data_IF_276945734404
#
_entry.id   IF_276945734404
#
_cell.length_a   1.000
_cell.length_b   1.000
_cell.length_c   1.000
_cell.angle_alpha   90.00
_cell.angle_beta   90.00
_cell.angle_gamma   90.00
#
_symmetry.space_group_name_H-M   'P 1'
#
loop_
_entity.id
_entity.type
_entity.pdbx_description
1 polymer ?
#
# COMPACT_ATOMS: atom_id res chain seq x y z
N UNK A 1 17.18 10.72 33.21
CA UNK A 1 17.86 9.40 32.42
C UNK A 1 16.56 8.52 32.81
N UNK A 2 16.61 8.11 33.79
CA UNK A 2 14.89 7.15 34.32
C UNK A 2 13.73 7.43 33.00
N UNK A 3 13.59 8.58 32.82
CA UNK A 3 12.01 9.07 32.04
C UNK A 3 12.29 8.45 30.66
N UNK A 4 13.49 8.57 30.05
CA UNK A 4 13.53 7.90 28.96
C UNK A 4 13.85 6.65 28.57
N UNK A 5 14.30 6.04 29.32
CA UNK A 5 14.51 4.14 29.69
C UNK A 5 13.44 4.03 29.67
N UNK A 6 12.40 4.01 30.91
CA UNK A 6 10.71 3.57 30.87
C UNK A 6 10.05 3.82 29.36
N UNK A 7 10.42 5.04 28.92
CA UNK A 7 9.21 5.20 27.71
C UNK A 7 9.79 4.36 26.57
N UNK A 8 11.51 4.06 26.30
CA UNK A 8 11.33 2.88 25.60
C UNK A 8 11.66 1.27 25.84
N UNK A 9 11.15 1.08 26.82
CA UNK A 9 10.64 0.05 27.90
C UNK A 9 9.30 -0.37 27.34
N UNK A 10 8.75 0.22 27.41
CA UNK A 10 7.27 0.44 26.96
C UNK A 10 6.98 0.35 25.62
N UNK A 11 8.11 1.08 25.02
CA UNK A 11 7.66 0.94 23.13
C UNK A 11 8.27 -0.72 22.59
N UNK A 12 9.00 -0.87 23.26
CA UNK A 12 9.67 -2.17 22.99
C UNK A 12 8.52 -3.22 22.78
N UNK A 13 7.77 -3.52 24.46
CA UNK A 13 7.10 -4.23 24.78
C UNK A 13 5.83 -4.03 24.33
N UNK A 14 5.54 -3.34 23.46
CA UNK A 14 4.16 -3.45 22.92
C UNK A 14 4.23 -3.78 21.57
N UNK A 15 5.64 -3.32 20.62
CA UNK A 15 6.21 -3.98 19.61
C UNK A 15 6.28 -5.28 19.67
N UNK A 16 6.67 -6.26 20.91
CA UNK A 16 6.77 -7.83 20.86
C UNK A 16 5.67 -8.50 20.88
N UNK A 17 4.71 -7.22 21.61
CA UNK A 17 2.63 -7.89 21.66
C UNK A 17 2.00 -7.68 20.24
N UNK A 18 2.26 -6.65 19.73
CA UNK A 18 1.82 -6.24 18.21
C UNK A 18 2.37 -7.58 17.20
N UNK A 19 4.13 -7.67 17.43
CA UNK A 19 4.21 -8.93 16.60
C UNK A 19 3.56 -10.27 16.49
N UNK A 20 3.66 -10.67 18.00
CA UNK A 20 2.91 -12.07 18.32
C UNK A 20 1.33 -12.00 17.68
N UNK A 21 0.83 -10.55 17.84
CA UNK A 21 -0.58 -10.87 17.66
C UNK A 21 -1.10 -10.38 16.13
N UNK A 22 -0.01 -9.72 15.68
CA UNK A 22 -0.50 -8.97 14.07
C UNK A 22 0.11 -9.46 13.11
N UNK A 23 1.79 -9.42 13.18
CA UNK A 23 2.55 -9.71 12.06
C UNK A 23 2.52 -11.72 11.92
N UNK A 24 2.72 -12.24 13.36
CA UNK A 24 2.86 -13.32 12.92
C UNK A 24 1.19 -14.25 12.75
N UNK A 25 0.12 -14.02 12.96
CA UNK A 25 -1.30 -14.59 12.17
C UNK A 25 -1.11 -14.22 10.75
N UNK A 26 -0.71 -12.61 10.15
CA UNK A 26 -0.46 -12.17 8.95
C UNK A 26 0.12 -13.01 8.41
N UNK A 27 1.29 -13.39 8.64
CA UNK A 27 2.59 -14.03 8.06
C UNK A 27 2.27 -15.79 8.11
N UNK A 28 1.36 -16.30 8.67
CA UNK A 28 0.69 -17.34 8.90
C UNK A 28 -0.23 -18.03 7.83
N UNK A 29 -1.43 -16.63 7.31
CA UNK A 29 -2.34 -16.62 6.93
C UNK A 29 -1.80 -16.80 5.06
N UNK A 30 -0.31 -15.19 4.83
CA UNK A 30 0.07 -15.40 3.73
C UNK A 30 0.46 -16.65 3.35
N UNK A 31 1.25 -17.69 4.33
CA UNK A 31 1.69 -19.37 3.85
C UNK A 31 1.37 -20.35 4.00
N UNK A 32 0.95 -20.81 5.29
CA UNK A 32 0.65 -22.43 5.68
C UNK A 32 -0.86 -21.89 5.65
N UNK A 33 -1.49 -20.94 6.39
CA UNK A 33 -3.20 -21.31 6.39
C UNK A 33 -3.82 -20.55 5.18
N UNK A 34 -3.05 -20.58 3.69
CA UNK A 34 -3.39 -19.69 2.89
C UNK A 34 -5.13 -20.15 2.43
N UNK A 35 -5.14 -21.44 2.49
CA UNK A 35 -6.62 -22.54 2.06
C UNK A 35 -7.34 -21.73 3.13
N UNK A 36 -7.10 -21.53 4.16
CA UNK A 36 -8.12 -20.71 5.15
C UNK A 36 -8.33 -19.75 5.26
N UNK A 37 -7.68 -18.88 4.62
CA UNK A 37 -8.27 -17.48 3.98
C UNK A 37 -9.30 -17.06 3.98
N UNK A 38 -10.33 -17.81 3.43
CA UNK A 38 -11.77 -17.19 3.33
C UNK A 38 -12.78 -17.43 4.73
N UNK A 39 -12.34 -18.58 5.37
CA UNK A 39 -12.90 -18.96 6.86
C UNK A 39 -12.43 -18.04 7.70
N UNK A 40 -11.16 -17.32 7.73
CA UNK A 40 -10.23 -16.62 8.71
C UNK A 40 -11.38 -15.25 8.23
N UNK A 41 -11.23 -14.61 7.06
CA UNK A 41 -12.11 -13.54 6.39
C UNK A 41 -13.33 -13.38 7.06
N UNK A 42 -14.09 -14.40 7.14
CA UNK A 42 -15.62 -14.59 6.95
C UNK A 42 -15.72 -14.22 8.47
N UNK A 43 -14.61 -15.30 9.36
CA UNK A 43 -15.18 -15.34 10.91
C UNK A 43 -14.87 -13.53 11.25
N UNK A 44 -14.00 -12.87 10.59
CA UNK A 44 -13.58 -11.95 11.41
C UNK A 44 -14.04 -10.85 10.94
N UNK A 45 -14.73 -10.99 9.58
CA UNK A 45 -16.53 -10.09 9.02
C UNK A 45 -17.66 -10.22 10.07
N UNK A 46 -17.93 -11.66 10.30
CA UNK A 46 -18.97 -11.85 11.56
C UNK A 46 -18.75 -10.87 12.44
N UNK A 47 -17.20 -11.24 13.25
CA UNK A 47 -17.03 -10.58 14.33
C UNK A 47 -17.17 -9.07 14.49
N UNK A 48 -16.60 -8.75 13.52
CA UNK A 48 -16.57 -7.45 12.85
C UNK A 48 -18.00 -6.85 13.23
N UNK A 49 -19.06 -7.67 12.22
CA UNK A 49 -20.54 -7.34 12.55
C UNK A 49 -21.11 -7.45 13.95
N UNK A 50 -20.57 -8.26 14.05
CA UNK A 50 -21.20 -8.39 15.78
C UNK A 50 -20.62 -7.21 16.66
N UNK A 51 -19.70 -6.68 16.27
CA UNK A 51 -19.27 -5.42 17.49
C UNK A 51 -19.66 -4.65 17.01
N UNK A 52 -20.22 -3.96 15.47
CA UNK A 52 -20.17 -3.08 15.10
C UNK A 52 -22.21 -3.36 15.70
N UNK A 53 -22.73 -4.23 15.64
CA UNK A 53 -24.02 -4.39 16.20
C UNK A 53 -24.45 -4.08 17.56
N UNK A 54 -23.36 -4.76 18.33
CA UNK A 54 -23.56 -4.62 20.03
C UNK A 54 -22.64 -3.12 19.98
N UNK A 55 -21.72 -2.38 19.45
CA UNK A 55 -21.72 -0.70 19.84
C UNK A 55 -22.57 -0.04 19.16
N UNK A 56 -23.58 -0.87 18.14
CA UNK A 56 -24.68 0.29 17.65
C UNK A 56 -26.00 -0.04 18.98
N UNK A 57 -26.35 -0.86 19.62
CA UNK A 57 -26.75 -1.26 20.67
C UNK A 57 -26.44 -0.37 21.89
N UNK A 58 -25.27 -0.56 21.92
CA UNK A 58 -24.85 0.96 23.32
C UNK A 58 -24.47 2.16 22.77
N UNK A 59 -24.61 2.47 21.74
CA UNK A 59 -24.58 3.70 21.17
C UNK A 59 -26.23 4.55 21.45
N UNK A 60 -26.86 3.56 20.91
CA UNK A 60 -28.40 3.94 20.87
C UNK A 60 -28.60 3.97 22.59
N UNK A 61 -27.87 3.66 23.31
CA UNK A 61 -27.95 3.35 25.17
C UNK A 61 -27.51 4.55 25.66
N UNK A 62 -26.11 5.41 25.16
CA UNK A 62 -24.94 5.89 25.43
C UNK A 62 -25.28 7.78 25.01
N UNK A 63 -26.18 7.59 24.09
CA UNK A 63 -26.33 9.49 23.05
C UNK A 63 -27.33 9.71 24.38
N UNK A 64 -27.86 8.62 25.43
CA UNK A 64 -28.56 10.07 26.31
C UNK A 64 -27.80 10.39 27.33
N UNK A 65 -26.32 10.12 27.60
CA UNK A 65 -25.60 10.78 28.86
C UNK A 65 -24.32 11.08 28.89
N UNK A 66 -23.55 11.21 27.41
CA UNK A 66 -22.73 12.11 27.17
C UNK A 66 -22.75 12.90 26.51
N UNK A 67 -22.39 14.28 26.36
CA UNK A 67 -22.28 15.62 25.62
C UNK A 67 -20.64 15.62 25.88
N UNK A 68 -19.68 14.82 26.09
CA UNK A 68 -18.13 15.52 25.97
C UNK A 68 -18.02 15.58 24.45
N UNK A 69 -17.95 17.18 24.31
CA UNK A 69 -16.97 17.07 22.81
C UNK A 69 -15.30 16.79 23.43
N UNK A 70 -14.97 16.17 22.18
CA UNK A 70 -13.23 16.62 22.07
C UNK A 70 -12.90 15.36 21.19
N UNK A 71 -13.33 15.76 19.55
CA UNK A 71 -12.97 14.91 18.69
C UNK A 71 -11.16 15.63 18.24
N UNK A 72 -10.72 14.56 18.42
CA UNK A 72 -8.89 14.95 17.82
C UNK A 72 -8.98 15.54 16.83
N UNK A 73 -8.44 16.73 16.75
CA UNK A 73 -8.20 17.36 15.49
C UNK A 73 -6.75 16.88 14.99
N UNK A 74 -6.90 15.18 14.83
CA UNK A 74 -6.14 15.02 13.79
C UNK A 74 -6.49 14.80 12.58
N UNK A 75 -5.63 15.76 11.41
CA UNK A 75 -5.83 15.91 10.23
C UNK A 75 -5.59 14.91 9.57
N UNK A 76 -5.24 13.82 10.04
CA UNK A 76 -5.30 12.27 8.97
C UNK A 76 -6.46 11.43 9.82
N UNK A 77 -6.69 10.77 8.23
CA UNK A 77 -8.21 9.93 8.49
C UNK A 77 -7.36 9.00 9.04
N UNK A 78 -7.76 8.62 10.28
CA UNK A 78 -7.14 7.18 11.13
C UNK A 78 -6.85 5.86 10.11
N UNK A 79 -8.18 5.64 9.28
CA UNK A 79 -8.36 4.68 8.23
C UNK A 79 -7.31 4.32 7.20
N UNK A 80 -7.12 5.67 6.51
CA UNK A 80 -6.06 5.46 6.20
C UNK A 80 -4.95 5.18 6.58
N UNK A 81 -4.42 5.28 7.90
CA UNK A 81 -2.99 5.09 8.44
C UNK A 81 -3.17 3.40 8.40
N UNK A 82 -4.68 3.02 9.10
CA UNK A 82 -4.40 1.68 9.10
C UNK A 82 -4.30 0.84 7.85
N UNK A 83 -4.82 1.39 6.51
CA UNK A 83 -4.90 0.58 5.18
C UNK A 83 -3.40 0.84 4.87
N UNK A 84 -2.36 1.75 5.07
CA UNK A 84 -1.06 2.29 4.56
C UNK A 84 -0.07 0.92 5.15
N UNK A 85 -0.61 0.69 6.74
CA UNK A 85 0.27 0.36 7.45
C UNK A 85 0.29 -1.52 6.86
N UNK A 86 -1.04 -2.05 6.48
CA UNK A 86 -1.40 -3.17 5.72
C UNK A 86 -0.78 -3.47 4.46
N UNK A 87 -1.09 -2.41 3.78
CA UNK A 87 -0.24 -2.54 2.78
C UNK A 87 1.22 -2.60 2.51
N UNK A 88 1.84 -1.80 3.38
CA UNK A 88 3.55 -2.00 3.89
C UNK A 88 3.61 -3.30 4.28
N UNK A 89 2.84 -3.81 5.40
CA UNK A 89 3.16 -4.92 6.23
C UNK A 89 3.32 -6.07 4.98
N UNK A 90 1.88 -6.29 4.07
CA UNK A 90 1.87 -7.15 2.98
C UNK A 90 2.90 -7.65 2.31
N UNK A 91 3.50 -6.04 2.18
CA UNK A 91 4.33 -5.70 0.85
C UNK A 91 5.91 -6.44 1.39
N UNK A 92 6.05 -6.23 2.86
CA UNK A 92 7.38 -6.19 3.57
C UNK A 92 7.81 -7.63 3.74
N UNK A 93 6.26 -8.26 3.76
CA UNK A 93 6.45 -9.87 4.11
C UNK A 93 6.55 -10.83 2.79
N UNK A 94 5.45 -10.17 1.65
CA UNK A 94 5.59 -10.90 0.33
C UNK A 94 6.60 -11.01 -0.18
N UNK A 95 7.24 -9.80 -0.53
CA UNK A 95 8.64 -9.74 -1.35
C UNK A 95 9.71 -10.54 -0.55
N UNK A 96 10.02 -10.81 0.57
CA UNK A 96 10.47 -11.87 1.08
C UNK A 96 10.11 -13.69 1.46
N UNK A 97 9.17 -13.34 0.92
CA UNK A 97 8.46 -15.04 1.19
C UNK A 97 8.15 -15.90 -0.27
N UNK A 98 8.48 -14.62 -1.25
CA UNK A 98 8.36 -15.00 -2.94
C UNK A 98 8.78 -16.19 -3.18
N UNK A 99 10.29 -15.80 -2.58
CA UNK A 99 11.47 -16.62 -2.68
C UNK A 99 11.50 -18.32 -2.08
N UNK A 100 10.63 -18.49 -1.14
CA UNK A 100 10.91 -19.30 -0.65
C UNK A 100 9.27 -19.97 -1.07
N UNK A 101 9.21 -21.92 -0.87
CA UNK A 101 8.24 -22.45 -1.52
C UNK A 101 7.00 -22.26 -0.72
N UNK A 102 7.41 -22.09 0.77
CA UNK A 102 6.02 -22.42 1.64
C UNK A 102 4.70 -20.80 1.28
N UNK A 103 5.23 -20.13 0.10
CA UNK A 103 4.39 -19.19 -0.42
C UNK A 103 3.89 -19.83 -1.57
N UNK A 104 2.56 -19.68 -1.36
CA UNK A 104 1.79 -20.23 -2.73
C UNK A 104 1.77 -19.23 -3.73
N UNK A 105 2.09 -20.02 -5.06
CA UNK A 105 2.78 -18.93 -6.14
C UNK A 105 1.56 -18.24 -7.15
N UNK A 106 0.14 -18.81 -6.78
CA UNK A 106 -1.40 -18.06 -6.77
C UNK A 106 -0.97 -16.90 -6.40
N UNK A 107 0.08 -16.17 -5.19
CA UNK A 107 0.46 -14.86 -4.63
C UNK A 107 1.34 -14.05 -5.04
N UNK A 108 2.64 -14.69 -6.06
CA UNK A 108 3.77 -14.74 -6.74
C UNK A 108 2.89 -13.49 -8.22
N UNK A 109 4.14 -12.81 -8.16
CA UNK A 109 3.71 -11.96 -9.42
C UNK A 109 3.31 -12.37 -10.98
N UNK A 110 2.65 -12.03 -11.28
CA UNK A 110 1.99 -12.30 -12.63
C UNK A 110 2.61 -12.12 -13.93
N UNK A 111 3.45 -13.36 -14.99
CA UNK A 111 4.15 -12.73 -15.84
C UNK A 111 3.39 -12.42 -16.85
N UNK A 112 2.02 -12.96 -17.40
CA UNK A 112 1.61 -12.42 -18.49
C UNK A 112 0.14 -12.32 -18.37
N UNK A 113 -0.60 -12.93 -17.70
CA UNK A 113 -1.87 -13.02 -17.26
C UNK A 113 -2.21 -13.93 -16.18
N UNK A 114 -3.21 -12.82 -15.52
CA UNK A 114 -3.96 -12.74 -13.91
C UNK A 114 -3.14 -11.86 -12.86
N UNK A 115 -3.27 -12.38 -11.20
CA UNK A 115 -2.86 -11.12 -10.99
C UNK A 115 -2.66 -12.19 -9.74
N UNK A 116 -1.50 -11.50 -8.86
CA UNK A 116 -0.94 -12.04 -7.63
C UNK A 116 -0.99 -11.09 -6.68
N UNK A 117 -0.84 -11.00 -5.33
CA UNK A 117 -0.61 -9.97 -4.35
C UNK A 117 0.14 -9.57 -4.32
N UNK A 118 1.34 -9.57 -5.05
CA UNK A 118 2.80 -8.84 -5.38
C UNK A 118 2.33 -7.57 -6.65
N UNK A 119 1.06 -8.04 -7.17
CA UNK A 119 0.62 -7.29 -8.34
C UNK A 119 0.19 -5.66 -7.80
N UNK A 120 -0.27 -6.33 -6.23
CA UNK A 120 -1.21 -4.98 -5.60
C UNK A 120 -0.57 -4.16 -5.11
N UNK A 121 0.79 -4.29 -4.98
CA UNK A 121 1.42 -3.46 -4.08
C UNK A 121 2.06 -2.23 -3.95
N UNK A 122 2.25 -2.37 -5.23
CA UNK A 122 2.85 -1.00 -6.18
C UNK A 122 1.44 -0.21 -6.32
N UNK A 123 0.57 -0.71 -6.30
CA UNK A 123 -0.53 0.26 -7.16
C UNK A 123 -1.73 0.86 -6.21
N UNK A 124 -1.45 0.04 -4.94
CA UNK A 124 -1.96 0.39 -3.85
C UNK A 124 -1.12 1.67 -3.00
N UNK A 125 -0.01 1.30 -3.33
CA UNK A 125 0.79 2.36 -2.50
C UNK A 125 0.82 3.99 -3.68
N UNK A 126 1.16 4.46 -4.52
CA UNK A 126 0.45 4.67 -5.38
C UNK A 126 -0.84 6.04 -5.19
N UNK A 127 -1.88 5.15 -5.24
CA UNK A 127 -2.70 5.82 -5.11
C UNK A 127 -3.48 5.94 -4.01
N UNK A 128 -2.92 5.61 -2.51
CA UNK A 128 -2.45 5.56 -0.97
C UNK A 128 -1.80 6.84 -0.93
N UNK A 129 -0.78 7.35 -1.26
CA UNK A 129 -0.09 8.37 -1.66
C UNK A 129 -0.71 9.88 -2.33
N UNK A 130 -1.65 9.37 -3.57
CA UNK A 130 -2.77 10.29 -3.91
C UNK A 130 -3.67 10.52 -3.02
N UNK A 131 -4.35 9.80 -2.54
CA UNK A 131 -5.32 9.87 -1.53
C UNK A 131 -5.05 11.53 -0.22
N UNK A 132 -3.64 11.17 0.53
CA UNK A 132 -3.65 12.04 1.46
C UNK A 132 -2.46 13.26 1.26
N UNK A 133 -2.49 13.27 -0.59
CA UNK A 133 -1.62 14.39 -1.15
C UNK A 133 -2.44 15.50 -0.96
N UNK A 134 -1.03 17.07 -1.22
CA UNK A 134 -1.63 18.24 -0.41
C UNK A 134 -2.72 18.54 -1.49
N UNK A 135 -2.39 18.03 -2.44
CA UNK A 135 -3.53 18.55 -3.85
C UNK A 135 -5.20 17.63 -3.62
N UNK A 136 -5.31 16.69 -2.98
CA UNK A 136 -6.28 16.14 -2.37
C UNK A 136 -6.90 16.90 -1.46
N UNK A 137 -6.02 17.31 -0.69
CA UNK A 137 -6.19 18.13 0.68
C UNK A 137 -7.23 19.30 0.21
N UNK A 138 -6.69 20.07 -1.24
CA UNK A 138 -7.37 21.38 -1.80
C UNK A 138 -6.18 22.35 -1.31
N UNK A 139 -4.66 21.68 -0.86
CA UNK A 139 -3.92 22.76 -0.87
C UNK A 139 -3.09 22.86 -2.31
N UNK A 140 -3.29 24.29 -2.49
CA UNK A 140 -2.32 24.17 -3.53
C UNK A 140 -0.54 24.16 -3.75
N UNK A 141 -0.32 23.41 -4.31
CA UNK A 141 1.38 23.07 -4.23
C UNK A 141 1.86 24.41 -5.03
N UNK A 142 3.28 24.78 -4.17
CA UNK A 142 4.20 25.86 -4.89
C UNK A 142 4.97 25.16 -5.68
N UNK A 143 5.02 24.98 -7.15
CA UNK A 143 5.59 24.85 -8.41
C UNK A 143 7.14 24.12 -8.40
N UNK A 144 7.89 25.25 -6.88
CA UNK A 144 9.32 25.15 -6.58
C UNK A 144 10.24 23.84 -6.11
N UNK A 145 9.15 23.25 -5.55
CA UNK A 145 9.62 22.25 -4.82
C UNK A 145 9.57 21.02 -5.39
N UNK A 146 8.58 20.54 -6.09
CA UNK A 146 8.67 19.59 -6.63
C UNK A 146 9.99 18.88 -7.52
N UNK A 147 10.63 18.98 -8.31
CA UNK A 147 11.91 18.86 -8.43
C UNK A 147 12.92 18.38 -7.54
N UNK A 148 13.05 19.32 -6.37
CA UNK A 148 13.78 19.12 -5.06
C UNK A 148 13.18 17.47 -4.14
N UNK A 149 12.11 17.35 -4.06
CA UNK A 149 11.16 15.84 -3.70
C UNK A 149 11.35 14.84 -4.04
N UNK A 150 11.43 15.17 -5.47
CA UNK A 150 11.79 14.08 -6.42
C UNK A 150 13.37 13.50 -6.96
N UNK A 151 13.92 14.44 -6.21
CA UNK A 151 15.97 14.11 -6.11
C UNK A 151 16.20 13.12 -5.45
N UNK A 152 15.47 12.28 -4.06
CA UNK A 152 15.38 11.60 -3.21
C UNK A 152 15.53 9.93 -4.31
N UNK A 153 14.02 9.99 -5.20
CA UNK A 153 13.42 9.01 -5.77
C UNK A 153 14.34 8.48 -7.14
N UNK A 154 15.04 9.41 -8.02
CA UNK A 154 16.00 9.10 -8.54
C UNK A 154 16.96 9.10 -8.23
N UNK A 155 17.89 9.39 -7.08
CA UNK A 155 19.03 8.69 -6.61
C UNK A 155 18.93 7.21 -6.09
N UNK A 156 17.85 7.69 -5.44
CA UNK A 156 17.50 5.49 -5.42
C UNK A 156 17.19 5.02 -6.46
N UNK A 157 16.91 5.22 -7.47
CA UNK A 157 16.60 4.83 -8.98
C UNK A 157 17.78 4.13 -9.18
N UNK A 158 19.16 5.25 -9.55
CA UNK A 158 20.20 5.16 -10.12
C UNK A 158 20.90 4.52 -8.61
N UNK A 159 21.02 4.52 -7.66
CA UNK A 159 21.25 3.60 -6.63
C UNK A 159 20.98 2.02 -6.92
N UNK A 160 20.19 1.39 -7.12
CA UNK A 160 19.68 0.35 -7.28
C UNK A 160 19.83 -0.26 -8.44
N UNK A 161 19.88 0.23 -10.16
CA UNK A 161 20.85 0.31 -10.74
C UNK A 161 22.09 -0.41 -10.43
N UNK A 162 23.01 0.72 -9.64
CA UNK A 162 24.27 -0.04 -9.39
C UNK A 162 24.20 -1.12 -9.05
N UNK A 163 23.32 -1.05 -7.94
CA UNK A 163 23.85 -2.67 -6.69
C UNK A 163 23.61 -3.26 -7.36
N UNK A 164 22.47 -3.77 -8.08
CA UNK A 164 22.17 -4.59 -9.08
C UNK A 164 23.17 -5.14 -9.96
N UNK A 165 23.21 -4.03 -11.06
CA UNK A 165 24.76 -4.69 -11.44
C UNK A 165 26.22 -5.01 -10.63
N UNK A 166 26.17 -4.64 -9.84
CA UNK A 166 27.30 -4.65 -8.96
C UNK A 166 27.39 -6.59 -8.41
N UNK A 167 26.28 -6.49 -8.04
CA UNK A 167 25.87 -7.82 -7.46
C UNK A 167 25.48 -9.04 -8.42
N UNK A 168 25.93 -8.72 -9.62
CA UNK A 168 25.26 -9.27 -10.80
C UNK A 168 23.78 -10.44 -10.44
N UNK A 169 22.68 -9.70 -9.52
CA UNK A 169 21.23 -9.84 -9.46
C UNK A 169 20.67 -10.50 -10.32
N UNK A 170 19.83 -11.57 -10.99
CA UNK A 170 19.37 -11.43 -11.95
C UNK A 170 17.99 -10.39 -11.74
N UNK A 171 17.69 -9.73 -12.80
CA UNK A 171 16.45 -8.96 -12.85
C UNK A 171 15.54 -9.15 -14.24
N UNK A 172 14.57 -9.51 -13.38
CA UNK A 172 13.32 -10.00 -14.05
C UNK A 172 12.99 -8.62 -15.32
N UNK A 173 13.58 -8.74 -16.32
CA UNK A 173 13.71 -7.61 -16.99
C UNK A 173 11.74 -7.11 -17.65
N UNK A 174 10.96 -8.19 -17.91
CA UNK A 174 9.65 -8.05 -18.29
C UNK A 174 8.81 -7.03 -17.33
N UNK A 175 9.58 -6.61 -16.25
CA UNK A 175 8.78 -5.96 -15.04
C UNK A 175 8.82 -4.34 -15.37
N UNK A 176 9.90 -3.96 -15.76
CA UNK A 176 9.76 -2.54 -15.74
C UNK A 176 11.31 -2.34 -17.36
N UNK A 177 11.69 -3.67 -17.78
CA UNK A 177 12.84 -3.37 -18.82
C UNK A 177 14.45 -3.18 -17.92
N UNK A 178 15.05 -2.99 -19.06
CA UNK A 178 16.58 -2.94 -18.74
C UNK A 178 17.37 -2.30 -17.67
N UNK A 179 16.84 -1.00 -17.42
CA UNK A 179 17.64 0.41 -16.68
C UNK A 179 16.24 0.86 -16.34
N UNK A 180 14.81 0.66 -16.51
CA UNK A 180 13.80 1.27 -16.04
C UNK A 180 13.75 0.39 -14.53
N UNK A 181 13.41 1.06 -13.53
CA UNK A 181 12.95 0.28 -12.32
C UNK A 181 11.71 1.21 -11.56
N UNK A 182 11.06 0.59 -10.44
CA UNK A 182 10.22 1.38 -9.29
C UNK A 182 10.38 2.80 -9.47
N UNK A 183 11.31 2.94 -8.79
CA UNK A 183 11.48 4.26 -7.99
C UNK A 183 11.89 5.55 -9.38
N UNK A 184 11.91 5.19 -10.65
CA UNK A 184 11.90 6.14 -11.68
C UNK A 184 10.86 5.99 -12.15
N UNK A 185 9.77 4.96 -12.50
CA UNK A 185 8.24 4.99 -12.73
C UNK A 185 7.80 5.95 -11.17
N UNK A 186 7.91 5.88 -10.13
CA UNK A 186 7.47 7.11 -8.73
C UNK A 186 8.17 8.51 -9.49
N UNK A 187 9.21 8.39 -9.63
CA UNK A 187 9.51 9.90 -10.46
C UNK A 187 9.11 10.57 -11.24
N UNK A 188 8.62 9.52 -12.58
CA UNK A 188 8.32 10.51 -13.26
C UNK A 188 6.47 10.71 -13.03
N UNK A 189 5.66 9.76 -12.20
CA UNK A 189 4.54 9.99 -12.10
C UNK A 189 4.45 11.77 -11.31
N UNK A 190 5.25 11.73 -10.38
CA UNK A 190 5.07 12.88 -10.03
C UNK A 190 5.70 13.93 -10.51
N UNK A 191 6.76 14.21 -11.39
CA UNK A 191 7.21 15.01 -12.14
C UNK A 191 5.95 15.16 -13.42
N UNK A 192 5.36 14.29 -14.14
CA UNK A 192 4.22 14.32 -14.94
C UNK A 192 2.85 15.43 -14.14
N UNK A 193 2.38 14.77 -12.99
CA UNK A 193 0.97 15.01 -12.32
C UNK A 193 1.99 16.61 -11.88
N UNK A 194 3.25 17.19 -11.87
CA UNK A 194 3.46 18.50 -11.49
C UNK A 194 3.50 19.54 -13.08
N UNK A 195 3.73 18.97 -13.77
CA UNK A 195 3.65 19.56 -15.37
C UNK A 195 2.22 19.59 -16.00
N UNK A 196 1.18 18.89 -15.50
CA UNK A 196 0.12 18.86 -15.75
C UNK A 196 -0.88 19.53 -14.47
N UNK A 197 -0.97 20.70 -14.96
CA UNK A 197 -2.11 21.07 -13.67
C UNK A 197 -3.17 20.91 -13.85
N UNK A 198 -3.87 19.27 -13.00
CA UNK A 198 -5.15 19.06 -13.55
C UNK A 198 -5.44 19.69 -11.86
N UNK A 199 -7.30 20.20 -12.06
CA UNK A 199 -8.02 20.57 -10.69
C UNK A 199 -8.31 19.19 -9.96
N UNK A 200 -8.17 19.53 -8.44
CA UNK A 200 -8.61 18.21 -7.67
C UNK A 200 -10.06 17.53 -7.85
N UNK A 201 -10.87 18.62 -8.81
CA UNK A 201 -12.00 17.93 -8.89
C UNK A 201 -12.20 16.97 -10.05
N UNK A 202 -11.28 17.56 -11.05
CA UNK A 202 -11.54 17.30 -12.38
C UNK A 202 -10.22 16.02 -12.66
N UNK A 203 -9.56 15.91 -11.61
CA UNK A 203 -8.49 14.88 -11.52
C UNK A 203 -8.85 12.82 -11.31
N UNK A 204 -9.97 12.59 -11.09
CA UNK A 204 -10.75 11.78 -11.23
C UNK A 204 -11.18 11.55 -12.64
N UNK A 205 -12.00 12.21 -13.40
CA UNK A 205 -11.99 12.22 -14.41
C UNK A 205 -10.99 12.19 -15.73
N UNK A 206 -9.93 12.64 -15.25
CA UNK A 206 -8.56 12.83 -16.06
C UNK A 206 -7.70 11.82 -16.04
N UNK A 207 -7.78 11.33 -15.11
CA UNK A 207 -7.34 9.90 -14.56
C UNK A 207 -7.80 8.47 -15.02
N UNK A 208 -9.50 8.50 -15.24
CA UNK A 208 -9.99 7.64 -15.60
C UNK A 208 -9.99 7.29 -17.04
N UNK A 209 -10.18 8.69 -17.93
CA UNK A 209 -9.89 9.43 -19.22
C UNK A 209 -8.44 8.14 -19.71
N UNK A 210 -7.63 8.82 -19.26
CA UNK A 210 -6.22 7.96 -19.57
C UNK A 210 -6.30 6.70 -19.27
N UNK A 211 -7.08 6.10 -18.29
CA UNK A 211 -6.85 4.65 -17.93
C UNK A 211 -7.85 3.98 -18.85
N UNK A 212 -8.84 4.87 -19.55
CA UNK A 212 -9.68 4.05 -20.78
C UNK A 212 -9.19 4.26 -21.78
N UNK A 213 -8.02 5.09 -22.47
CA UNK A 213 -7.31 5.64 -23.24
C UNK A 213 -6.16 4.54 -23.50
N UNK A 214 -5.05 4.10 -22.01
CA UNK A 214 -4.72 3.37 -22.11
C UNK A 214 -4.97 1.62 -22.08
N UNK A 215 -6.24 1.18 -21.83
CA UNK A 215 -6.97 0.08 -21.90
C UNK A 215 -7.27 -0.17 -23.17
N UNK A 216 -7.89 1.03 -24.07
CA UNK A 216 -8.18 1.08 -25.48
C UNK A 216 -6.34 0.28 -26.05
N UNK A 217 -5.77 1.32 -26.01
CA UNK A 217 -4.16 1.36 -26.50
C UNK A 217 -3.72 -1.02 -26.07
N UNK A 218 -4.12 -0.76 -24.81
CA UNK A 218 -3.66 -2.28 -24.45
C UNK A 218 -4.58 -3.32 -25.39
N UNK A 219 -5.93 -3.67 -25.53
CA UNK A 219 -6.58 -3.99 -26.48
C UNK A 219 -6.19 -4.01 -28.14
N UNK A 220 -5.09 -3.22 -28.49
CA UNK A 220 -4.97 -3.17 -29.59
C UNK A 220 -3.47 -4.10 -29.78
N UNK A 221 -2.72 -3.23 -30.64
CA UNK A 221 -1.24 -3.60 -30.89
C UNK A 221 0.01 -3.52 -29.49
N UNK A 222 -0.26 -2.93 -28.63
CA UNK A 222 0.45 -2.06 -27.13
C UNK A 222 0.61 -3.61 -26.57
N UNK A 223 -0.53 -4.61 -26.60
CA UNK A 223 -0.27 -5.82 -25.38
C UNK A 223 0.65 -6.99 -25.85
N UNK A 224 0.81 -6.97 -27.75
CA UNK A 224 1.60 -7.77 -28.00
C UNK A 224 2.86 -7.12 -28.26
N UNK A 225 2.98 -6.01 -28.54
CA UNK A 225 4.54 -4.99 -28.20
C UNK A 225 4.94 -5.01 -26.65
N UNK A 226 4.38 -5.00 -26.08
CA UNK A 226 4.47 -5.37 -24.34
C UNK A 226 5.18 -6.37 -24.01
N UNK A 227 4.31 -7.65 -24.49
CA UNK A 227 4.37 -9.08 -24.22
C UNK A 227 5.56 -9.58 -25.12
N UNK A 228 5.72 -9.09 -25.84
CA UNK A 228 7.56 -9.40 -26.69
C UNK A 228 8.57 -9.16 -25.84
N UNK A 229 9.09 -10.64 -26.23
CA UNK A 229 10.51 -10.65 -25.87
C UNK A 229 11.72 -10.21 -26.84
N UNK A 230 11.00 -9.40 -27.85
CA UNK A 230 12.39 -8.55 -28.62
C UNK A 230 12.26 -7.13 -27.59
N UNK A 231 14.00 -6.87 -27.90
CA UNK A 231 14.48 -5.61 -27.44
C UNK A 231 14.87 -4.98 -28.36
N UNK A 232 14.74 -3.95 -29.10
CA UNK A 232 15.32 -2.96 -29.75
C UNK A 232 16.71 -2.38 -29.40
N UNK A 233 17.27 -1.81 -30.17
CA UNK A 233 18.86 -1.35 -30.06
C UNK A 233 18.40 0.15 -28.82
N UNK A 234 16.99 0.56 -28.94
CA UNK A 234 16.69 1.73 -28.52
C UNK A 234 16.67 2.15 -26.91
N UNK A 235 16.69 2.99 -26.50
CA UNK A 235 16.36 3.46 -24.76
C UNK A 235 15.03 2.74 -24.09
N UNK A 236 14.20 3.13 -25.20
CA UNK A 236 13.02 2.91 -25.25
C UNK A 236 12.17 1.58 -25.27
N UNK A 237 12.52 1.00 -26.34
CA UNK A 237 12.36 -0.34 -26.86
C UNK A 237 13.12 -1.37 -25.75
N UNK A 238 14.02 -0.92 -24.68
CA UNK A 238 14.60 -1.62 -23.56
C UNK A 238 13.68 -1.43 -22.11
N UNK A 239 12.97 -0.21 -21.92
CA UNK A 239 12.38 0.32 -21.15
C UNK A 239 10.58 0.36 -21.47
N UNK A 240 10.37 -0.76 -22.47
CA UNK A 240 8.97 -0.22 -22.65
C UNK A 240 8.18 -0.95 -22.11
N UNK A 241 8.14 -1.54 -21.15
CA UNK A 241 7.24 -2.14 -20.00
C UNK A 241 7.26 -1.06 -18.84
N UNK A 242 8.36 -0.57 -18.42
CA UNK A 242 8.60 0.44 -17.34
C UNK A 242 7.80 1.77 -17.77
N UNK A 243 8.27 2.09 -18.90
CA UNK A 243 7.72 3.53 -19.74
C UNK A 243 6.22 3.81 -19.77
N UNK A 244 5.67 2.36 -20.47
CA UNK A 244 4.46 2.31 -20.69
C UNK A 244 3.43 2.14 -19.92
N UNK A 245 3.85 1.55 -18.26
CA UNK A 245 3.52 1.30 -17.03
C UNK A 245 3.09 2.79 -16.44
N UNK A 246 3.69 4.22 -16.77
CA UNK A 246 3.72 5.45 -16.56
C UNK A 246 1.78 5.85 -16.32
N UNK A 247 1.65 5.73 -17.76
CA UNK A 247 0.59 5.88 -18.01
C UNK A 247 -0.95 5.41 -16.78
N UNK A 248 -0.77 3.68 -16.63
CA UNK A 248 -1.44 3.14 -16.06
C UNK A 248 -1.21 4.00 -14.34
N UNK A 249 0.20 3.99 -14.01
CA UNK A 249 0.48 4.75 -12.53
C UNK A 249 0.21 5.97 -12.59
N UNK A 250 -0.09 6.84 -13.63
CA UNK A 250 -0.54 8.38 -13.43
C UNK A 250 -1.58 8.43 -13.27
N UNK A 251 -2.77 7.77 -14.49
CA UNK A 251 -4.31 7.37 -14.15
C UNK A 251 -4.63 7.26 -12.44
N UNK A 252 -3.97 6.11 -12.23
CA UNK A 252 -4.19 5.85 -10.39
C UNK A 252 -4.11 6.82 -9.84
N UNK A 253 -2.95 7.48 -9.79
CA UNK A 253 -2.65 8.60 -9.14
C UNK A 253 -3.79 9.57 -8.82
N UNK A 254 -4.29 9.67 -9.99
CA UNK A 254 -5.21 10.75 -10.02
C UNK A 254 -6.54 10.59 -10.24
N UNK A 255 -7.33 9.42 -10.01
CA UNK A 255 -8.01 9.15 -9.39
C UNK A 255 -8.20 8.81 -8.10
N UNK A 256 -6.89 8.03 -7.09
CA UNK A 256 -6.34 8.75 -5.75
C UNK A 256 -6.48 10.03 -5.38
N UNK A 257 -6.14 11.38 -5.79
CA UNK A 257 -6.70 12.68 -5.47
C UNK A 257 -8.18 12.82 -5.42
N UNK A 258 -8.52 12.54 -6.81
CA UNK A 258 -10.39 12.85 -6.70
C UNK A 258 -10.56 11.94 -5.33
N UNK A 259 -10.50 10.86 -5.06
CA UNK A 259 -10.74 10.05 -3.68
C UNK A 259 -10.64 10.98 -2.97
N UNK A 260 -9.64 11.19 -2.57
CA UNK A 260 -8.65 12.00 -1.23
C UNK A 260 -9.59 13.03 -0.88
N UNK A 261 -9.71 14.31 -2.40
CA UNK A 261 -10.46 15.36 -2.51
C UNK A 261 -11.99 14.70 -1.90
N UNK A 262 -12.84 14.05 -2.34
CA UNK A 262 -14.03 13.63 -1.62
C UNK A 262 -14.09 13.43 -0.26
N UNK A 263 -12.90 12.38 -0.28
CA UNK A 263 -12.90 12.13 1.14
C UNK A 263 -12.78 13.12 2.65
N UNK A 264 -11.91 14.06 2.43
CA UNK A 264 -11.51 15.54 2.68
C UNK A 264 -12.90 16.61 2.80
N UNK A 265 -13.20 16.45 1.71
CA UNK A 265 -14.35 17.59 1.45
C UNK A 265 -15.67 16.88 2.40
N UNK A 266 -15.93 15.36 1.88
CA UNK A 266 -17.17 15.15 2.91
C UNK A 266 -16.98 15.11 4.42
N UNK A 267 -15.66 14.85 5.02
CA UNK A 267 -15.08 15.36 6.38
C UNK A 267 -15.60 16.67 6.40
N UNK A 268 -15.18 17.31 6.07
CA UNK A 268 -15.53 19.29 6.21
C UNK A 268 -17.24 19.46 6.41
N UNK A 269 -17.62 18.58 5.75
CA UNK A 269 -18.83 19.36 5.60
C UNK A 269 -19.78 17.78 6.52
N UNK A 270 -19.49 17.21 6.97
CA UNK A 270 -20.05 16.57 8.37
C UNK A 270 -19.79 17.17 9.73
N UNK A 271 -20.29 17.92 10.11
CA UNK A 271 -20.47 18.27 11.87
C UNK A 271 -21.12 17.82 12.64
N UNK A 272 -20.41 17.38 13.91
CA UNK A 272 -19.97 16.87 14.70
C UNK A 272 -21.43 16.15 15.24
N UNK A 273 -22.28 15.76 14.21
CA UNK A 273 -23.76 15.48 14.50
C UNK A 273 -23.24 13.81 14.03
N UNK A 274 -24.10 12.77 14.73
CA UNK A 274 -23.99 11.25 14.56
C UNK A 274 -24.13 11.17 12.92
N UNK A 275 -25.78 11.68 12.71
CA UNK A 275 -26.65 11.50 11.55
C UNK A 275 -25.72 11.84 10.46
N UNK A 276 -24.93 12.81 10.26
CA UNK A 276 -23.61 13.11 9.16
C UNK A 276 -22.73 11.97 9.31
N UNK A 277 -22.27 11.79 10.44
CA UNK A 277 -21.04 10.84 10.35
C UNK A 277 -21.41 9.31 9.44
N UNK A 278 -23.12 9.02 9.89
CA UNK A 278 -23.89 7.89 8.94
C UNK A 278 -23.55 7.78 7.53
N UNK A 279 -24.23 9.13 6.73
CA UNK A 279 -24.25 9.72 5.76
C UNK A 279 -22.88 9.35 5.35
N UNK A 280 -21.61 9.87 6.03
CA UNK A 280 -20.29 9.51 5.27
C UNK A 280 -19.63 8.74 5.23
N UNK A 281 -20.13 7.64 6.03
CA UNK A 281 -20.07 6.15 6.30
C UNK A 281 -20.38 5.38 5.26
N UNK A 282 -21.59 5.79 5.07
CA UNK A 282 -22.84 5.10 3.87
C UNK A 282 -22.26 5.19 2.69
N UNK A 283 -21.89 6.71 2.41
CA UNK A 283 -20.94 7.32 1.50
C UNK A 283 -19.70 6.18 1.05
N UNK A 284 -18.74 5.58 2.19
CA UNK A 284 -17.12 5.05 2.01
C UNK A 284 -18.01 3.85 1.65
N UNK A 285 -18.78 3.20 2.07
CA UNK A 285 -19.38 2.24 1.97
C UNK A 285 -20.06 1.43 0.12
N UNK A 286 -21.11 2.37 -0.20
CA UNK A 286 -21.38 2.74 -1.79
C UNK A 286 -20.30 2.34 -2.38
N UNK A 287 -19.47 3.68 -2.28
CA UNK A 287 -18.53 3.53 -3.05
C UNK A 287 -17.24 2.57 -3.29
N UNK A 288 -17.07 1.82 -1.53
CA UNK A 288 -16.76 0.68 -2.09
C UNK A 288 -17.40 -0.27 -2.30
N UNK A 289 -18.62 -0.71 -2.26
CA UNK A 289 -19.15 -2.00 -3.30
C UNK A 289 -19.28 -1.19 -4.67
N UNK A 290 -19.37 -0.25 -4.88
CA UNK A 290 -19.71 -0.04 -6.80
C UNK A 290 -18.49 -0.40 -7.29
N UNK A 291 -17.13 0.32 -6.43
CA UNK A 291 -15.67 -0.30 -6.74
C UNK A 291 -15.62 -2.18 -6.78
N UNK A 292 -16.03 -2.57 -5.94
CA UNK A 292 -16.07 -3.94 -6.08
C UNK A 292 -17.29 -4.49 -7.34
N UNK A 293 -18.06 -4.06 -7.18
CA UNK A 293 -18.93 -3.99 -8.12
C UNK A 293 -18.03 -3.99 -9.76
N UNK A 294 -17.52 -2.74 -10.00
CA UNK A 294 -16.97 -2.65 -11.40
C UNK A 294 -15.67 -3.30 -11.61
N UNK A 295 -15.21 -3.67 -10.69
CA UNK A 295 -13.73 -4.86 -10.62
C UNK A 295 -14.74 -6.30 -10.90
N UNK A 296 -16.00 -6.56 -10.62
CA UNK A 296 -16.29 -7.43 -10.65
C UNK A 296 -16.83 -7.50 -12.34
N UNK A 297 -17.47 -6.52 -12.64
CA UNK A 297 -17.84 -6.59 -14.29
C UNK A 297 -16.63 -6.76 -14.99
N UNK A 298 -14.96 -6.02 -14.45
CA UNK A 298 -14.10 -5.92 -15.53
C UNK A 298 -13.49 -7.21 -15.49
N UNK A 299 -13.09 -8.27 -14.34
CA UNK A 299 -12.65 -9.23 -14.50
C UNK A 299 -13.13 -10.20 -15.38
N UNK A 300 -14.80 -10.30 -15.64
CA UNK A 300 -15.52 -11.02 -16.20
C UNK A 300 -15.88 -10.77 -17.87
N UNK A 301 -15.69 -9.29 -18.04
CA UNK A 301 -16.19 -9.01 -19.11
C UNK A 301 -14.55 -8.36 -20.48
N UNK A 302 -13.96 -7.94 -19.64
CA UNK A 302 -12.85 -7.63 -20.38
C UNK A 302 -11.62 -8.07 -20.57
N UNK A 303 -10.71 -8.20 -19.03
CA UNK A 303 -9.92 -9.20 -18.64
C UNK A 303 -9.59 -9.55 -17.37
N UNK A 304 -9.04 -10.84 -17.39
CA UNK A 304 -8.95 -11.14 -16.31
C UNK A 304 -7.82 -10.45 -15.36
N UNK A 305 -8.57 -9.53 -14.90
CA UNK A 305 -7.71 -7.94 -13.69
C UNK A 305 -7.91 -8.40 -12.34
N UNK A 306 -6.90 -8.83 -11.53
CA UNK A 306 -6.84 -7.79 -10.20
C UNK A 306 -7.96 -7.89 -9.77
N UNK A 307 -8.77 -8.99 -8.43
CA UNK A 307 -9.23 -9.19 -7.74
C UNK A 307 -8.72 -9.66 -5.97
N UNK A 308 -8.93 -9.01 -5.34
CA UNK A 308 -8.34 -8.96 -3.61
C UNK A 308 -6.97 -8.75 -3.28
N UNK A 309 -7.43 -7.40 -2.54
CA UNK A 309 -7.30 -6.88 -0.81
C UNK A 309 -7.10 -5.50 -0.94
N UNK A 310 -7.66 -5.02 -0.21
CA UNK A 310 -7.24 -3.55 0.14
C UNK A 310 -8.67 -2.68 0.99
N UNK A 311 -9.76 -2.59 0.31
CA UNK A 311 -10.83 -2.18 1.04
C UNK A 311 -11.98 -2.79 2.16
N UNK A 312 -11.75 -3.77 2.38
CA UNK A 312 -11.80 -4.82 3.28
C UNK A 312 -11.38 -4.09 4.69
N UNK A 313 -10.07 -3.54 4.53
CA UNK A 313 -9.40 -2.60 5.90
C UNK A 313 -9.77 -1.58 6.26
N UNK A 314 -10.33 -0.80 4.84
CA UNK A 314 -10.60 0.72 5.51
C UNK A 314 -11.85 0.33 5.92
N UNK A 315 -13.00 -0.56 5.74
CA UNK A 315 -13.94 -0.58 6.75
C UNK A 315 -13.86 -1.19 7.80
N UNK A 316 -12.93 -1.78 8.18
CA UNK A 316 -12.38 -2.40 9.98
C UNK A 316 -11.89 -1.02 10.70
N UNK A 317 -11.04 0.02 9.73
CA UNK A 317 -10.41 1.32 10.61
C UNK A 317 -11.61 2.22 11.02
N UNK A 318 -12.38 2.02 10.33
CA UNK A 318 -13.95 3.48 9.97
C UNK A 318 -15.24 2.77 11.44
N UNK A 319 -15.19 1.40 11.44
CA UNK A 319 -15.76 0.36 12.62
C UNK A 319 -15.24 1.05 14.08
N UNK A 320 -13.93 1.38 14.15
CA UNK A 320 -13.44 1.61 15.53
C UNK A 320 -12.94 3.32 15.92
N UNK A 321 -13.45 4.30 15.80
CA UNK A 321 -13.25 5.74 15.55
C UNK A 321 -12.47 6.02 16.58
N UNK A 322 -12.13 5.12 17.85
CA UNK A 322 -11.47 5.91 19.17
C UNK A 322 -10.33 4.54 19.71
N UNK A 323 -9.66 3.77 18.96
CA UNK A 323 -8.69 3.05 19.18
C UNK A 323 -6.92 3.98 18.89
N UNK A 324 -6.66 4.28 19.93
CA UNK A 324 -5.08 4.89 19.75
C UNK A 324 -4.53 3.62 18.51
N UNK A 325 -3.71 4.42 17.52
CA UNK A 325 -3.21 4.21 16.51
C UNK A 325 -1.87 2.68 17.20
N UNK A 326 -1.52 1.75 16.75
CA UNK A 326 -1.09 0.62 17.26
C UNK A 326 0.49 1.32 16.93
N UNK A 327 1.18 0.99 17.88
CA UNK A 327 2.65 1.25 17.65
C UNK A 327 3.12 1.28 16.49
N UNK A 328 3.33 -0.42 16.23
CA UNK A 328 3.35 -0.92 15.04
C UNK A 328 3.14 0.11 13.50
N UNK A 329 1.66 -0.13 13.49
CA UNK A 329 1.35 1.06 12.45
C UNK A 329 1.80 2.53 12.80
N UNK A 330 1.73 3.19 13.76
CA UNK A 330 2.54 4.39 13.40
C UNK A 330 3.86 4.43 12.74
N UNK A 331 4.56 3.84 13.51
CA UNK A 331 6.20 3.47 12.70
C UNK A 331 6.83 3.49 11.86
N UNK A 332 5.21 2.49 11.18
CA UNK A 332 5.24 1.88 9.38
C UNK A 332 4.92 2.61 8.46
N UNK A 333 4.11 3.45 9.22
CA UNK A 333 3.35 4.52 8.68
C UNK A 333 4.11 6.08 8.33
N UNK A 334 4.58 6.54 9.29
CA UNK A 334 5.64 7.53 9.30
C UNK A 334 6.94 7.46 8.25
N UNK A 335 7.42 6.60 8.67
CA UNK A 335 8.96 6.35 7.39
C UNK A 335 8.66 5.13 6.48
N UNK A 336 7.27 4.94 6.00
CA UNK A 336 7.10 4.16 4.54
C UNK A 336 8.03 3.89 3.92
N UNK A 337 8.67 4.73 3.50
CA UNK A 337 9.60 4.23 2.15
C UNK A 337 10.77 4.17 3.00
N UNK A 338 11.62 4.18 3.92
CA UNK A 338 12.40 3.87 4.43
C UNK A 338 11.99 2.27 4.73
N UNK A 339 11.19 1.78 5.48
CA UNK A 339 10.14 0.36 6.05
C UNK A 339 10.65 -0.55 4.72
N UNK A 340 10.47 0.49 3.48
CA UNK A 340 10.19 -0.45 1.92
C UNK A 340 12.21 -0.76 1.68
N UNK A 341 12.67 -0.16 1.74
CA UNK A 341 14.18 0.45 1.73
C UNK A 341 15.03 -0.96 2.25
N UNK A 342 14.46 -0.83 3.50
CA UNK A 342 15.19 -2.07 4.72
C UNK A 342 14.65 -3.04 4.57
N UNK A 343 13.55 -3.14 4.02
CA UNK A 343 13.13 -4.78 3.61
C UNK A 343 13.62 -5.24 2.18
N UNK A 344 13.89 -4.81 1.74
CA UNK A 344 14.65 -4.66 0.39
C UNK A 344 15.78 -5.44 0.28
N UNK A 345 16.77 -4.37 1.07
CA UNK A 345 18.21 -4.61 1.54
C UNK A 345 18.45 -6.04 2.31
N UNK A 346 17.55 -6.01 3.18
CA UNK A 346 17.13 -7.26 4.22
C UNK A 346 16.94 -8.34 3.53
N UNK A 347 16.06 -8.65 2.34
CA UNK A 347 15.63 -9.56 1.18
C UNK A 347 16.99 -9.95 0.99
N UNK A 348 17.42 -8.60 -0.13
CA UNK A 348 18.86 -9.90 -0.60
C UNK A 348 19.86 -10.01 0.51
N UNK A 349 20.04 -9.51 1.60
CA UNK A 349 20.86 -10.53 2.37
C UNK A 349 20.59 -11.50 2.93
N UNK A 350 19.37 -12.18 2.97
CA UNK A 350 18.88 -13.46 3.57
C UNK A 350 19.26 -14.20 1.87
N UNK A 351 18.48 -13.64 0.80
CA UNK A 351 19.12 -14.47 -0.32
C UNK A 351 20.00 -14.60 -1.05
N UNK A 352 21.31 -13.85 -0.84
CA UNK A 352 22.89 -13.95 -0.86
C UNK A 352 23.37 -14.89 0.52
N UNK A 353 22.68 -15.06 1.47
CA UNK A 353 22.83 -15.89 3.07
C UNK A 353 22.35 -17.61 2.72
N UNK A 354 21.03 -17.70 2.14
CA UNK A 354 20.30 -18.76 2.54
C UNK A 354 20.44 -19.11 0.93
N UNK A 355 20.13 -20.95 -0.08
CA UNK A 355 19.32 -20.88 -0.85
C UNK A 355 18.00 -21.30 -0.56
N UNK A 356 16.95 -20.48 -0.72
CA UNK A 356 15.61 -19.83 -0.24
C UNK A 356 14.67 -20.94 -1.06
N UNK A 357 15.09 -21.54 -2.21
CA UNK A 357 14.59 -22.22 -2.99
C UNK A 357 14.32 -23.50 -2.46
N UNK A 358 15.80 -24.01 -2.09
CA UNK A 358 15.54 -25.53 -1.21
C UNK A 358 15.26 -25.28 0.66
N UNK A 359 14.31 -24.34 0.54
CA UNK A 359 14.98 -24.20 2.57
C UNK A 359 13.87 -25.52 2.73
N UNK A 360 13.24 -25.91 3.43
CA UNK A 360 12.27 -26.81 4.41
C UNK A 360 11.35 -25.78 4.85
N UNK A 361 9.61 -26.31 5.10
CA UNK A 361 8.64 -25.00 5.14
C UNK A 361 9.30 -24.73 6.54
N UNK A 362 9.73 -25.22 7.82
CA UNK A 362 10.07 -25.36 9.05
C UNK A 362 11.39 -23.94 8.52
N UNK A 363 12.36 -24.40 8.15
CA UNK A 363 13.25 -23.25 8.32
C UNK A 363 12.82 -21.80 7.09
N UNK A 364 12.13 -22.19 6.30
CA UNK A 364 11.32 -20.75 5.44
C UNK A 364 10.69 -19.76 6.46
N UNK A 365 9.29 -20.50 6.83
CA UNK A 365 8.76 -19.80 8.45
C UNK A 365 9.67 -19.30 9.34
N UNK A 366 10.50 -20.13 9.72
CA UNK A 366 11.75 -19.56 10.87
C UNK A 366 12.52 -18.08 10.32
N UNK A 367 12.79 -18.19 9.44
CA UNK A 367 14.02 -17.39 8.59
C UNK A 367 12.69 -16.10 8.30
N UNK A 368 11.46 -16.62 7.76
CA UNK A 368 10.72 -15.08 7.28
C UNK A 368 9.97 -14.65 9.17
N UNK A 369 9.60 -15.38 10.08
CA UNK A 369 9.72 -14.75 11.47
C UNK A 369 11.08 -13.72 11.97
N UNK A 370 11.86 -14.23 12.11
CA UNK A 370 13.63 -13.82 11.89
C UNK A 370 13.30 -12.34 10.89
N UNK A 371 13.36 -12.03 10.06
CA UNK A 371 13.22 -11.05 8.96
C UNK A 371 12.01 -10.26 9.56
N UNK A 372 10.63 -10.57 10.13
CA UNK A 372 10.09 -9.59 9.96
C UNK A 372 10.35 -8.89 11.43
N UNK A 373 10.93 -9.48 12.56
CA UNK A 373 11.15 -9.40 14.04
C UNK A 373 12.38 -8.33 13.91
N UNK A 374 13.16 -8.30 12.60
CA UNK A 374 14.35 -8.06 12.74
C UNK A 374 13.88 -6.21 11.85
N UNK A 375 13.23 -6.66 10.86
CA UNK A 375 12.62 -5.38 10.77
C UNK A 375 11.90 -4.09 11.38
N UNK A 376 10.85 -5.11 12.30
CA UNK A 376 9.82 -4.25 13.04
C UNK A 376 11.00 -3.41 14.09
N UNK A 377 11.91 -4.26 14.64
CA UNK A 377 13.02 -3.97 15.81
C UNK A 377 14.12 -2.67 15.22
N UNK A 378 13.83 -2.62 14.13
CA UNK A 378 15.08 -1.68 13.05
C UNK A 378 13.96 -1.00 13.24
N UNK A 379 13.15 -0.77 12.74
CA UNK A 379 11.95 0.77 12.46
C UNK A 379 11.96 1.19 13.93
N UNK A 380 11.77 0.32 15.02
CA UNK A 380 11.82 1.09 16.62
C UNK A 380 12.74 1.72 16.69
N UNK A 381 13.52 1.37 16.30
CA UNK A 381 15.53 2.11 16.51
C UNK A 381 14.88 3.11 16.16
N UNK A 382 14.48 3.38 14.64
CA UNK A 382 15.17 4.35 13.89
C UNK A 382 13.73 5.54 14.11
N UNK A 383 12.80 5.07 14.61
CA UNK A 383 11.70 5.68 15.23
C UNK A 383 11.94 6.41 17.00
N UNK A 384 12.78 5.74 17.71
CA UNK A 384 13.55 6.07 18.95
C UNK A 384 14.85 6.95 18.48
N UNK A 385 14.81 7.21 17.72
CA UNK A 385 16.37 8.03 17.24
C UNK A 385 15.49 9.39 16.57
N UNK A 386 14.18 9.49 16.42
CA UNK A 386 13.40 10.52 15.82
C UNK A 386 13.90 10.74 14.25
N UNK A 387 14.42 9.84 13.26
CA UNK A 387 14.76 10.12 11.82
C UNK A 387 13.98 9.96 11.18
N UNK A 388 12.92 10.91 10.74
CA UNK A 388 12.80 10.84 9.56
C UNK A 388 12.85 11.13 7.92
N UNK A 389 12.69 10.10 7.65
CA UNK A 389 12.57 9.83 6.25
C UNK A 389 11.81 10.24 5.30
N UNK A 390 11.24 11.50 5.25
CA UNK A 390 10.43 11.74 4.30
C UNK A 390 11.26 12.25 2.84
N UNK A 391 10.72 11.42 2.09
CA UNK A 391 10.40 11.44 0.54
C UNK A 391 9.00 12.26 0.11
#
# INVERSE_FOLDING_TARGET
>A
MHRKEGVKTHLFRNLIVEFTFIVIPTLSVLTILNEKVYLLTSVLFCGLASTIFMKRKHFECHETLSKDKNWPNSTNLQFLSSYRFIVMLVTCLSILSVDFNIFPRRYAKAETYGTGLMDVGVGSFVTVNAIVSRKARGISELRGNTVGNTAPLIVLGFARLLSTKQVDYQVHVGEYGVHWNFFFTLAAVTLLTSIVEIPAHLSGIAGGSILIAYQFCLLGHLNNFLNSAERGSNLITQNKEGIFSLFGYWGLYLLGIQLGHFLFKSRKRVGEGGLARLKYMISIWSLTVLFWFLAWIFDRFVEKTSRRSGIGVLVVSDAFPNMNLLTVERIFTENMLATFLIANVLTGLVNLSINTIFAPASMAFGVLLLYALVLLLGMGIINSLKIKIKV
#
